data_IF_313999275376
#
_entry.id   IF_313999275376
#
_cell.length_a   1.000
_cell.length_b   1.000
_cell.length_c   1.000
_cell.angle_alpha   90.00
_cell.angle_beta   90.00
_cell.angle_gamma   90.00
#
_symmetry.space_group_name_H-M   'P 1'
#
loop_
_entity.id
_entity.type
_entity.pdbx_description
1 polymer ?
#
# COMPACT_ATOMS: atom_id res chain seq x y z
N UNK A 1 -7.87 17.59 -19.32
CA UNK A 1 -7.31 16.41 -20.18
C UNK A 1 -8.91 15.46 -20.43
N UNK A 2 -8.40 14.37 -21.14
CA UNK A 2 -9.55 13.63 -21.32
C UNK A 2 -9.45 12.16 -21.08
N UNK A 3 -10.49 11.57 -20.75
CA UNK A 3 -10.97 10.06 -19.89
C UNK A 3 -11.89 9.86 -20.79
N UNK A 4 -11.85 8.55 -21.27
CA UNK A 4 -12.71 7.59 -21.76
C UNK A 4 -13.88 7.32 -20.62
N UNK A 5 -15.07 7.65 -20.67
CA UNK A 5 -16.11 7.48 -19.70
C UNK A 5 -17.32 6.18 -20.48
N UNK A 6 -16.86 4.93 -20.08
CA UNK A 6 -17.65 3.53 -20.30
C UNK A 6 -19.19 3.91 -19.93
N UNK A 7 -19.74 4.73 -19.09
CA UNK A 7 -21.28 5.40 -19.62
C UNK A 7 -21.76 5.92 -20.05
N UNK A 8 -20.85 6.39 -21.43
CA UNK A 8 -21.56 7.24 -22.21
C UNK A 8 -20.73 7.10 -23.65
N UNK A 9 -19.63 6.16 -23.50
CA UNK A 9 -19.01 5.50 -24.62
C UNK A 9 -18.00 6.28 -24.98
N UNK A 10 -17.88 7.66 -24.90
CA UNK A 10 -16.86 8.56 -25.51
C UNK A 10 -15.70 9.26 -24.66
N UNK A 11 -14.88 10.02 -25.29
CA UNK A 11 -13.68 10.76 -24.42
C UNK A 11 -14.85 11.89 -23.91
N UNK A 12 -14.24 12.51 -23.01
CA UNK A 12 -14.80 13.57 -22.29
C UNK A 12 -13.89 14.42 -21.56
N UNK A 13 -13.99 15.69 -21.88
CA UNK A 13 -12.95 16.54 -20.84
C UNK A 13 -13.61 16.19 -19.28
N UNK A 14 -12.12 16.09 -18.78
CA UNK A 14 -12.10 16.32 -17.48
C UNK A 14 -10.58 17.22 -16.75
N UNK A 15 -11.07 18.12 -15.97
CA UNK A 15 -10.22 19.01 -15.63
C UNK A 15 -9.81 18.48 -14.42
N UNK A 16 -8.86 18.19 -14.20
CA UNK A 16 -8.63 17.39 -12.20
C UNK A 16 -7.76 17.97 -11.42
N UNK A 17 -8.23 19.84 -11.88
CA UNK A 17 -7.48 20.94 -10.73
C UNK A 17 -8.91 21.31 -10.34
N UNK A 18 -10.27 21.15 -10.80
CA UNK A 18 -11.35 21.99 -10.47
C UNK A 18 -11.86 21.32 -9.30
N UNK A 19 -11.11 20.37 -8.53
CA UNK A 19 -11.58 19.95 -7.50
C UNK A 19 -10.72 18.53 -7.15
N UNK A 20 -10.62 17.80 -5.65
CA UNK A 20 -10.29 16.99 -5.47
C UNK A 20 -10.17 15.45 -6.09
N UNK A 21 -9.77 14.94 -7.11
CA UNK A 21 -10.11 13.97 -7.57
C UNK A 21 -10.09 12.79 -6.56
N UNK A 22 -11.45 12.27 -6.53
CA UNK A 22 -12.13 11.22 -5.58
C UNK A 22 -11.70 9.84 -6.90
N UNK A 23 -10.50 8.64 -6.36
CA UNK A 23 -10.77 7.59 -7.73
C UNK A 23 -10.75 5.79 -6.64
N UNK A 24 -11.74 5.72 -6.92
CA UNK A 24 -12.50 3.98 -6.60
C UNK A 24 -11.56 3.17 -7.60
N UNK A 25 -10.66 2.20 -7.39
CA UNK A 25 -10.82 1.19 -7.88
C UNK A 25 -11.11 0.10 -7.35
N UNK A 26 -12.00 -1.34 -7.66
CA UNK A 26 -11.93 -2.52 -7.33
C UNK A 26 -10.58 -3.27 -6.89
N UNK A 27 -10.43 -3.56 -6.05
CA UNK A 27 -9.45 -4.82 -5.33
C UNK A 27 -9.34 -5.81 -5.98
N UNK A 28 -8.84 -7.14 -5.17
CA UNK A 28 -8.82 -8.00 -5.34
C UNK A 28 -9.72 -8.94 -4.78
N UNK A 29 -10.21 -10.37 -4.95
CA UNK A 29 -10.89 -11.37 -3.86
C UNK A 29 -9.68 -12.45 -3.82
N UNK A 30 -9.39 -12.19 -2.40
CA UNK A 30 -7.75 -12.71 -2.46
C UNK A 30 -7.66 -14.46 -1.65
N UNK A 31 -8.19 -15.31 -3.02
CA UNK A 31 -8.63 -16.48 -2.75
C UNK A 31 -7.14 -17.44 -3.49
N UNK A 32 -6.77 -16.72 -4.07
CA UNK A 32 -5.48 -17.08 -5.19
C UNK A 32 -4.43 -16.19 -5.37
N UNK A 33 -3.00 -16.81 -6.51
CA UNK A 33 -2.30 -15.71 -6.86
C UNK A 33 -2.49 -14.40 -8.04
N UNK A 34 -2.16 -13.29 -7.77
CA UNK A 34 -2.37 -12.12 -8.36
C UNK A 34 -1.48 -12.61 -9.52
N UNK A 35 -2.25 -12.76 -11.06
CA UNK A 35 -1.86 -12.83 -11.89
C UNK A 35 -1.54 -11.14 -13.36
N UNK A 36 -1.05 -11.42 -14.06
CA UNK A 36 -0.83 -10.39 -14.95
C UNK A 36 -1.86 -9.85 -15.61
N UNK A 37 -3.11 -10.07 -15.41
CA UNK A 37 -4.23 -9.11 -15.44
C UNK A 37 -4.85 -8.54 -14.67
N UNK A 38 -4.41 -8.75 -13.14
CA UNK A 38 -4.90 -7.54 -12.00
C UNK A 38 -3.19 -7.09 -12.38
N UNK A 39 -1.97 -7.58 -12.32
CA UNK A 39 -0.98 -6.21 -12.51
C UNK A 39 -1.19 -5.44 -13.66
N UNK A 40 -1.56 -5.67 -14.63
CA UNK A 40 -2.01 -4.70 -15.43
C UNK A 40 -3.00 -3.31 -15.67
N UNK A 41 -4.23 -3.86 -14.52
CA UNK A 41 -5.34 -2.91 -13.90
C UNK A 41 -4.67 -2.16 -13.34
N UNK A 42 -4.00 -2.54 -12.11
CA UNK A 42 -2.86 -1.75 -11.13
C UNK A 42 -2.17 -0.69 -11.38
N UNK A 43 -1.31 -0.91 -12.42
CA UNK A 43 -0.35 -0.64 -13.17
C UNK A 43 -1.02 0.62 -14.03
N UNK A 44 -1.95 0.72 -14.61
CA UNK A 44 -2.80 0.91 -15.48
C UNK A 44 -3.48 2.59 -14.37
N UNK A 45 -3.86 2.47 -13.06
CA UNK A 45 -4.62 3.03 -12.38
C UNK A 45 -3.42 3.84 -11.20
N UNK A 46 -2.00 3.27 -11.33
CA UNK A 46 -0.74 3.83 -10.70
C UNK A 46 -0.37 4.73 -11.48
N UNK A 47 -0.35 4.78 -12.79
CA UNK A 47 0.11 5.30 -13.80
C UNK A 47 -1.03 6.94 -13.75
N UNK A 48 -2.11 6.74 -14.04
CA UNK A 48 -2.87 7.51 -13.83
C UNK A 48 -3.21 8.41 -13.11
N UNK A 49 -2.78 7.67 -11.38
CA UNK A 49 -2.94 8.82 -10.42
C UNK A 49 -1.19 8.98 -10.30
N UNK A 50 -0.40 8.96 -10.58
CA UNK A 50 1.14 9.37 -10.88
C UNK A 50 0.94 10.36 -11.83
N UNK A 51 0.32 10.26 -13.03
CA UNK A 51 0.08 11.27 -13.93
C UNK A 51 -0.57 12.98 -13.42
N UNK A 52 -1.90 12.34 -12.85
CA UNK A 52 -2.91 13.51 -11.95
C UNK A 52 -1.98 13.83 -11.07
N UNK A 53 -1.45 13.71 -10.16
CA UNK A 53 -0.68 14.04 -9.15
C UNK A 53 0.57 15.05 -9.93
N UNK A 54 1.35 14.63 -10.84
CA UNK A 54 2.44 15.27 -11.51
C UNK A 54 1.31 16.72 -12.35
N UNK A 55 0.38 16.60 -12.76
CA UNK A 55 0.03 17.88 -13.29
C UNK A 55 -0.98 18.58 -11.95
N UNK A 56 -0.85 18.29 -10.39
CA UNK A 56 -1.16 18.96 -9.50
C UNK A 56 -2.18 18.68 -8.97
N UNK A 57 -3.26 17.84 -9.58
CA UNK A 57 -4.24 17.88 -9.11
C UNK A 57 -3.98 16.28 -7.39
N UNK A 58 -5.18 17.07 -6.13
CA UNK A 58 -5.16 16.11 -5.20
C UNK A 58 -5.78 14.71 -5.20
N UNK A 59 -5.35 13.86 -5.27
CA UNK A 59 -5.92 12.30 -5.82
C UNK A 59 -5.99 11.62 -4.01
N UNK A 60 -7.68 11.31 -4.05
CA UNK A 60 -7.85 10.40 -2.81
C UNK A 60 -8.36 9.22 -3.21
N UNK A 61 -7.06 8.42 -3.38
CA UNK A 61 -7.22 6.79 -4.00
C UNK A 61 -7.92 5.83 -2.81
N UNK A 62 -8.84 5.08 -3.17
CA UNK A 62 -9.22 4.16 -2.55
C UNK A 62 -9.56 2.63 -3.33
N UNK A 63 -9.08 1.67 -2.50
CA UNK A 63 -9.17 0.41 -3.08
C UNK A 63 -9.14 -0.62 -2.09
N UNK A 64 -10.62 -1.75 -2.00
CA UNK A 64 -10.92 -2.46 -1.48
C UNK A 64 -9.92 -3.79 -1.41
N UNK A 65 -10.24 -4.81 -0.57
CA UNK A 65 -10.25 -6.00 -0.55
C UNK A 65 -11.33 -6.81 -0.89
N UNK A 66 -12.09 -7.74 -1.36
CA UNK A 66 -12.88 -8.37 -1.11
C UNK A 66 -12.41 -9.58 -0.40
N UNK A 67 -12.77 -9.60 0.82
CA UNK A 67 -11.92 -10.56 1.72
C UNK A 67 -13.13 -11.59 1.94
N UNK A 68 -14.14 -11.48 1.93
CA UNK A 68 -15.42 -12.39 1.75
C UNK A 68 -16.28 -12.46 0.57
N UNK A 69 -16.00 -13.86 -0.11
CA UNK A 69 -16.17 -14.17 -1.41
C UNK A 69 -16.65 -15.56 -1.61
N UNK A 70 -17.56 -15.90 -2.12
CA UNK A 70 -18.03 -17.54 -2.75
C UNK A 70 -16.99 -18.14 -3.08
N UNK A 71 -15.75 -17.33 -3.93
CA UNK A 71 -14.94 -18.03 -4.32
C UNK A 71 -13.99 -18.65 -2.79
N UNK A 72 -13.70 -17.20 -2.44
CA UNK A 72 -12.51 -17.75 -1.04
C UNK A 72 -13.28 -18.26 -0.38
N UNK A 73 -14.45 -18.83 0.04
CA UNK A 73 -15.19 -20.09 1.13
C UNK A 73 -14.89 -21.09 0.27
N UNK A 74 -15.25 -21.34 -1.23
CA UNK A 74 -15.03 -22.30 -1.72
C UNK A 74 -13.71 -23.01 -1.84
N UNK A 75 -12.28 -21.99 -1.83
CA UNK A 75 -11.31 -23.06 -2.27
C UNK A 75 -10.52 -23.08 -0.56
N UNK A 76 -11.08 -22.38 0.05
CA UNK A 76 -9.86 -22.48 1.59
C UNK A 76 -10.06 -24.09 2.13
N UNK A 77 -11.01 -24.72 2.22
CA UNK A 77 -11.05 -26.35 2.62
C UNK A 77 -10.58 -26.79 1.22
N UNK A 78 -10.20 -27.01 0.67
CA UNK A 78 -9.67 -27.32 -0.38
C UNK A 78 -7.67 -27.06 -0.45
N UNK A 79 -7.28 -26.27 0.31
CA UNK A 79 -6.31 -25.86 0.64
C UNK A 79 -6.07 -25.85 2.29
N UNK A 80 -6.99 -26.71 2.57
CA UNK A 80 -6.45 -27.37 4.43
C UNK A 80 -6.15 -26.01 5.07
N UNK A 81 -7.37 -24.69 4.88
CA UNK A 81 -7.03 -23.68 5.76
C UNK A 81 -8.97 -23.19 6.16
N UNK A 82 -8.51 -22.04 6.72
CA UNK A 82 -10.10 -21.20 6.87
C UNK A 82 -10.15 -20.20 6.26
N UNK A 83 -11.02 -19.82 5.39
CA UNK A 83 -11.68 -18.49 4.30
C UNK A 83 -10.38 -17.17 4.38
N UNK A 84 -11.15 -16.45 5.94
CA UNK A 84 -9.83 -15.67 6.64
C UNK A 84 -8.35 -15.89 6.33
N UNK A 85 -7.85 -17.23 6.87
CA UNK A 85 -6.40 -17.30 7.08
C UNK A 85 -6.25 -17.08 5.83
N UNK A 86 -6.89 -17.77 4.61
CA UNK A 86 -6.70 -17.93 3.15
C UNK A 86 -6.61 -16.38 2.24
N UNK A 87 -7.96 -15.44 2.54
CA UNK A 87 -7.47 -14.30 2.76
C UNK A 87 -6.61 -13.19 2.95
N UNK A 88 -6.39 -13.43 3.95
CA UNK A 88 -5.08 -13.05 5.06
C UNK A 88 -3.69 -12.94 3.78
N UNK A 89 -3.61 -14.37 3.67
CA UNK A 89 -2.44 -14.88 3.30
C UNK A 89 -2.22 -14.26 2.14
N UNK A 90 -3.00 -14.23 1.14
CA UNK A 90 -3.00 -13.48 -0.27
C UNK A 90 -3.06 -12.37 -0.54
N UNK A 91 -3.95 -11.92 0.55
CA UNK A 91 -3.48 -10.12 0.69
C UNK A 91 -2.16 -9.59 1.00
N UNK A 92 -1.68 -10.41 1.91
CA UNK A 92 -0.14 -10.59 2.18
C UNK A 92 0.84 -10.83 0.91
N UNK A 93 0.47 -11.54 0.34
CA UNK A 93 1.00 -11.70 -0.93
C UNK A 93 1.26 -10.53 -2.17
N UNK A 94 -0.07 -10.35 -2.12
CA UNK A 94 -0.43 -9.08 -3.14
C UNK A 94 0.05 -7.79 -2.84
N UNK A 95 0.18 -7.79 -1.41
CA UNK A 95 0.67 -6.19 -1.14
C UNK A 95 2.39 -6.81 -0.72
N UNK A 96 2.96 -7.70 -1.35
CA UNK A 96 4.13 -8.01 -1.72
C UNK A 96 4.92 -8.58 -0.52
N UNK A 97 4.30 -8.90 0.73
CA UNK A 97 5.05 -9.19 1.40
C UNK A 97 4.85 -10.96 2.00
N UNK A 98 5.69 -11.34 2.66
CA UNK A 98 6.10 -12.88 2.94
C UNK A 98 5.28 -13.42 4.05
N UNK A 99 3.74 -13.91 3.69
CA UNK A 99 3.26 -14.20 4.71
C UNK A 99 3.54 -15.91 5.50
N UNK A 100 4.61 -16.73 4.72
CA UNK A 100 5.49 -17.55 5.55
C UNK A 100 6.22 -17.54 6.41
N UNK A 101 7.07 -16.34 6.59
CA UNK A 101 7.77 -15.83 7.47
C UNK A 101 7.47 -16.41 8.94
N UNK A 102 8.26 -17.53 9.61
CA UNK A 102 8.39 -17.88 10.97
C UNK A 102 8.17 -17.43 11.92
N UNK A 103 8.35 -16.51 11.58
CA UNK A 103 9.10 -15.08 12.70
C UNK A 103 7.58 -14.19 13.23
N UNK A 104 6.54 -14.46 12.29
CA UNK A 104 5.41 -13.51 12.30
C UNK A 104 4.19 -13.85 12.80
N UNK A 105 3.35 -13.47 13.46
CA UNK A 105 2.14 -13.47 14.37
C UNK A 105 1.09 -13.87 13.36
N UNK A 106 1.25 -12.67 13.01
CA UNK A 106 0.08 -12.76 11.48
C UNK A 106 0.12 -12.34 10.25
N UNK A 107 0.04 -13.09 9.03
CA UNK A 107 0.45 -13.06 7.63
C UNK A 107 0.40 -11.57 7.14
N UNK A 108 -0.69 -10.59 7.62
CA UNK A 108 -0.14 -9.01 7.16
C UNK A 108 0.65 -8.29 7.79
N UNK A 109 1.61 -9.36 8.83
CA UNK A 109 2.56 -8.02 9.86
C UNK A 109 3.51 -7.82 8.87
N UNK A 110 3.74 -6.58 8.90
CA UNK A 110 5.08 -5.95 7.84
C UNK A 110 5.98 -5.67 8.87
N UNK A 111 6.94 -5.63 8.48
CA UNK A 111 8.67 -5.43 8.80
C UNK A 111 8.87 -4.24 9.27
N UNK A 112 8.95 -3.53 10.17
CA UNK A 112 9.41 -1.64 10.78
C UNK A 112 10.79 -2.06 10.62
N UNK A 113 11.43 -2.53 10.97
CA UNK A 113 13.52 -2.58 10.47
C UNK A 113 13.75 -4.16 10.62
N UNK A 114 14.46 -4.22 9.23
CA UNK A 114 14.97 -5.45 8.46
C UNK A 114 16.75 -5.46 8.83
N UNK A 115 16.74 -6.06 9.73
CA UNK A 115 18.42 -6.50 10.65
C UNK A 115 19.11 -6.81 8.96
N UNK A 116 20.34 -6.32 9.36
CA UNK A 116 21.01 -6.88 7.92
C UNK A 116 21.90 -7.79 7.40
N UNK A 117 21.63 -8.49 6.44
CA UNK A 117 22.04 -9.59 5.34
C UNK A 117 23.37 -8.99 5.55
N UNK A 118 24.41 -10.03 5.13
CA UNK A 118 26.08 -9.68 5.04
C UNK A 118 25.98 -8.99 3.67
N UNK A 119 27.10 -7.77 3.25
CA UNK A 119 27.45 -6.98 2.14
C UNK A 119 25.93 -6.28 2.23
N UNK A 120 24.89 -5.73 3.14
CA UNK A 120 24.05 -5.07 2.01
C UNK A 120 24.27 -3.39 3.32
N UNK A 121 23.92 -2.71 2.69
CA UNK A 121 23.59 -0.97 3.63
C UNK A 121 22.80 -1.07 4.35
N UNK A 122 23.40 -0.61 5.47
CA UNK A 122 22.72 -0.69 6.73
C UNK A 122 23.21 0.64 8.28
N UNK A 123 22.09 0.99 8.80
CA UNK A 123 22.29 2.33 9.95
C UNK A 123 21.96 1.72 11.28
N UNK A 124 23.27 2.13 12.26
CA UNK A 124 22.58 1.57 13.61
C UNK A 124 21.40 1.88 13.67
N UNK A 125 20.84 1.36 15.21
CA UNK A 125 19.64 1.46 15.45
C UNK A 125 19.58 0.19 17.13
N UNK A 126 18.29 0.93 18.12
CA UNK A 126 18.27 0.17 19.12
C UNK A 126 18.38 -1.43 18.72
N UNK A 127 17.56 -1.90 17.58
CA UNK A 127 17.53 -3.12 17.33
C UNK A 127 18.58 -3.65 16.71
N UNK A 128 20.00 -3.11 16.50
CA UNK A 128 21.17 -3.51 15.87
C UNK A 128 20.75 -3.35 14.31
N UNK A 129 22.23 -3.66 13.13
CA UNK A 129 22.12 -2.78 12.06
C UNK A 129 21.18 -3.58 11.02
N UNK A 130 20.78 -2.29 10.53
CA UNK A 130 19.71 -3.04 9.58
C UNK A 130 19.40 -1.56 8.83
N UNK A 131 17.86 -1.88 8.08
CA UNK A 131 17.53 -1.09 6.92
C UNK A 131 15.55 -0.50 7.24
N UNK A 132 14.94 0.05 7.55
CA UNK A 132 13.56 0.78 7.47
C UNK A 132 12.83 -0.51 6.66
N UNK A 133 11.99 -1.14 7.10
CA UNK A 133 11.17 -1.97 5.89
C UNK A 133 10.30 -1.27 5.36
N UNK A 134 9.91 -1.91 4.05
CA UNK A 134 9.65 -1.68 2.95
C UNK A 134 7.79 -2.26 3.08
N UNK A 135 7.00 -0.73 3.34
CA UNK A 135 5.75 -1.25 3.50
C UNK A 135 5.10 -0.86 2.38
N UNK A 136 4.61 -1.43 1.10
CA UNK A 136 4.42 -0.95 -0.38
C UNK A 136 2.98 0.81 -0.30
N UNK A 137 1.98 0.08 1.12
CA UNK A 137 1.21 1.08 0.82
C UNK A 137 1.48 2.49 2.46
N UNK A 138 2.64 2.25 2.69
CA UNK A 138 2.88 3.09 3.76
C UNK A 138 3.89 4.52 3.06
N UNK A 139 3.14 5.37 2.49
CA UNK A 139 3.96 6.54 2.44
C UNK A 139 4.14 7.30 3.64
N UNK A 140 3.59 6.87 4.73
CA UNK A 140 4.16 7.38 5.84
C UNK A 140 5.49 7.05 6.64
N UNK A 141 5.80 5.53 6.79
CA UNK A 141 6.54 5.13 7.38
C UNK A 141 8.79 6.10 6.85
N UNK A 142 8.22 6.23 5.61
CA UNK A 142 9.79 6.29 5.29
C UNK A 142 9.90 8.13 5.77
N UNK A 143 8.83 9.07 5.98
CA UNK A 143 9.12 10.40 6.24
C UNK A 143 9.13 10.13 8.05
N UNK A 144 8.55 9.72 8.53
CA UNK A 144 9.11 9.38 10.27
C UNK A 144 10.62 9.01 10.94
N UNK A 145 10.86 7.98 10.15
CA UNK A 145 12.11 7.47 10.59
C UNK A 145 13.59 8.49 9.49
N UNK A 146 13.49 9.15 8.81
CA UNK A 146 14.00 10.19 7.88
C UNK A 146 14.05 11.39 8.89
N UNK A 147 12.79 11.46 9.29
CA UNK A 147 12.92 12.70 10.62
C UNK A 147 13.90 13.06 11.73
N UNK A 148 14.38 11.20 12.29
CA UNK A 148 14.86 11.38 13.18
C UNK A 148 16.49 11.30 13.11
N UNK A 149 16.58 10.89 11.74
CA UNK A 149 18.09 10.90 11.20
C UNK A 149 19.23 12.14 11.12
N UNK A 150 18.72 13.39 10.90
CA UNK A 150 19.05 14.49 9.75
C UNK A 150 18.34 15.78 10.41
N UNK A 151 18.05 16.09 11.57
CA UNK A 151 18.00 17.91 11.84
C UNK A 151 18.67 18.16 13.51
N UNK A 152 19.55 19.04 13.78
CA UNK A 152 19.31 19.82 14.97
C UNK A 152 18.52 19.97 15.80
N UNK A 153 18.37 20.01 16.98
CA UNK A 153 16.69 20.29 17.61
C UNK A 153 16.86 21.64 17.43
N UNK A 154 15.71 22.00 16.44
CA UNK A 154 14.80 23.47 16.47
C UNK A 154 14.49 23.50 17.65
N UNK A 155 14.66 24.44 18.49
CA UNK A 155 14.55 25.16 19.59
C UNK A 155 12.83 25.31 19.91
N UNK A 156 12.30 24.59 20.86
CA UNK A 156 10.67 24.66 20.14
C UNK A 156 10.28 25.93 21.69
N UNK A 157 10.15 26.99 21.03
CA UNK A 157 9.18 28.13 21.30
C UNK A 157 7.37 27.71 22.12
N UNK A 158 7.45 27.43 22.94
CA UNK A 158 6.22 27.08 23.45
C UNK A 158 5.42 27.99 23.51
N UNK A 159 4.43 27.86 22.65
CA UNK A 159 2.85 28.73 22.42
C UNK A 159 1.71 28.30 23.71
N UNK A 160 1.83 28.57 24.28
CA UNK A 160 0.55 28.45 25.51
C UNK A 160 -0.84 28.52 24.80
N UNK A 161 -1.60 27.92 24.44
CA UNK A 161 -2.83 28.32 24.68
C UNK A 161 -3.74 27.76 26.05
N UNK A 162 -4.43 29.62 26.19
CA UNK A 162 -5.09 30.05 27.23
C UNK A 162 -5.99 29.37 27.01
N UNK A 163 -6.91 28.69 27.75
CA UNK A 163 -8.49 28.26 27.87
C UNK A 163 -9.69 27.97 26.87
#
# INVERSE_FOLDING_TARGET
MKLYNTQSQRLEEFDPLAHPVRLYVCGITPYDTTHLGHAATYCAFDVLVRYLEYRGATVDYCENVTDIDDDTIREAPKRGTNWRDLGNTWTAHFSGNFPDDPKKRDPLDFVLWQAQAPGEPAWDSPWGPGRPGVNPRSHLVLMGLLALSRFPPLQSHSVRLHA
#
